data_IF_462659830911
#
_entry.id   IF_462659830911
#
_cell.length_a   1.000
_cell.length_b   1.000
_cell.length_c   1.000
_cell.angle_alpha   90.00
_cell.angle_beta   90.00
_cell.angle_gamma   90.00
#
_symmetry.space_group_name_H-M   'P 1'
#
loop_
_entity.id
_entity.type
_entity.pdbx_description
1 polymer ?
#
# COMPACT_ATOMS: atom_id res chain seq x y z
N UNK A 1 41.96 8.82 -54.21
CA UNK A 1 41.27 8.82 -54.80
C UNK A 1 40.71 7.94 -54.05
N UNK A 2 39.46 7.89 -52.72
CA UNK A 2 39.80 7.29 -51.56
C UNK A 2 38.82 5.96 -52.09
N UNK A 3 39.19 4.95 -51.39
CA UNK A 3 38.42 3.48 -51.29
C UNK A 3 38.41 2.68 -50.15
N UNK A 4 37.76 3.12 -48.81
CA UNK A 4 37.70 2.23 -47.68
C UNK A 4 36.28 0.81 -47.72
N UNK A 5 37.36 0.12 -47.97
CA UNK A 5 36.15 -1.32 -47.34
C UNK A 5 35.58 -1.12 -46.06
N UNK A 6 33.77 -1.15 -46.35
CA UNK A 6 33.35 -1.59 -45.27
C UNK A 6 32.21 -2.77 -45.00
N UNK A 7 32.49 -3.46 -44.29
CA UNK A 7 32.12 -4.81 -44.12
C UNK A 7 30.68 -4.26 -43.42
N UNK A 8 29.77 -4.64 -44.19
CA UNK A 8 28.22 -5.01 -43.64
C UNK A 8 28.07 -6.31 -42.91
N UNK A 9 27.80 -6.21 -41.61
CA UNK A 9 27.03 -7.14 -40.80
C UNK A 9 25.69 -6.66 -40.45
N UNK A 10 24.72 -7.03 -41.03
CA UNK A 10 23.68 -6.85 -40.77
C UNK A 10 22.91 -7.75 -39.46
N UNK A 11 22.91 -7.10 -38.20
CA UNK A 11 22.22 -8.08 -37.11
C UNK A 11 20.81 -7.90 -37.22
N UNK A 12 20.44 -9.08 -37.39
CA UNK A 12 18.77 -9.15 -37.25
C UNK A 12 18.66 -9.06 -36.32
N UNK A 13 18.50 -8.03 -36.03
CA UNK A 13 17.15 -7.30 -34.88
C UNK A 13 15.78 -7.93 -33.76
N UNK A 14 16.18 -9.18 -33.66
CA UNK A 14 14.93 -9.92 -32.77
C UNK A 14 14.15 -8.90 -31.93
N UNK A 15 13.15 -8.36 -32.20
CA UNK A 15 11.90 -7.95 -31.76
C UNK A 15 11.99 -8.91 -30.16
N UNK A 16 12.41 -8.67 -29.64
CA UNK A 16 11.82 -9.24 -27.70
C UNK A 16 10.02 -8.88 -27.67
N UNK A 17 8.84 -9.52 -28.44
CA UNK A 17 7.42 -9.55 -27.49
C UNK A 17 7.60 -9.59 -26.40
N UNK A 18 6.96 -8.82 -25.57
CA UNK A 18 6.82 -8.86 -24.05
C UNK A 18 5.96 -10.04 -23.82
N UNK A 19 6.30 -10.96 -23.45
CA UNK A 19 5.32 -12.08 -23.27
C UNK A 19 4.55 -11.68 -22.22
N UNK A 20 2.85 -11.79 -22.64
CA UNK A 20 1.77 -11.23 -21.44
C UNK A 20 1.95 -12.61 -20.76
N UNK A 21 2.12 -12.41 -19.00
CA UNK A 21 1.97 -13.47 -18.44
C UNK A 21 0.89 -13.80 -18.19
N UNK A 22 0.10 -15.28 -18.19
CA UNK A 22 -0.91 -15.52 -17.93
C UNK A 22 -1.50 -16.49 -16.87
N UNK A 23 -2.75 -16.93 -16.77
CA UNK A 23 -2.94 -17.54 -15.44
C UNK A 23 -2.13 -19.28 -15.79
N UNK A 24 -1.94 -20.32 -15.95
CA UNK A 24 -1.87 -21.45 -15.81
C UNK A 24 -3.24 -22.51 -15.48
N UNK A 25 -3.34 -23.79 -15.93
CA UNK A 25 -4.23 -24.43 -15.72
C UNK A 25 -4.48 -24.91 -14.15
N UNK A 26 -5.65 -24.68 -14.12
CA UNK A 26 -5.72 -25.46 -12.37
C UNK A 26 -5.26 -26.67 -12.27
N UNK A 27 -5.14 -26.98 -10.79
CA UNK A 27 -4.70 -28.62 -10.71
C UNK A 27 -3.36 -28.62 -10.12
N UNK A 28 -2.31 -27.74 -9.52
CA UNK A 28 -1.24 -27.18 -9.40
C UNK A 28 -0.81 -27.70 -7.65
N UNK A 29 -0.30 -28.56 -6.91
CA UNK A 29 -0.36 -28.13 -5.76
C UNK A 29 1.36 -29.11 -5.41
N UNK A 30 1.94 -29.04 -4.51
CA UNK A 30 3.00 -29.28 -3.67
C UNK A 30 3.64 -30.36 -4.32
N UNK A 31 4.98 -30.30 -4.65
CA UNK A 31 5.82 -31.43 -5.41
C UNK A 31 5.51 -31.68 -7.01
N UNK A 32 4.23 -30.51 -7.23
CA UNK A 32 4.10 -30.78 -8.85
C UNK A 32 5.97 -29.45 -9.31
N UNK A 33 6.47 -30.26 -10.42
CA UNK A 33 7.45 -29.29 -11.05
C UNK A 33 7.20 -29.24 -12.51
N UNK A 34 7.53 -28.31 -13.56
CA UNK A 34 7.81 -28.23 -14.97
C UNK A 34 6.75 -27.18 -15.19
N UNK A 35 6.40 -26.54 -16.40
CA UNK A 35 6.47 -25.19 -17.30
C UNK A 35 5.15 -24.55 -16.45
N UNK A 36 4.05 -25.24 -16.32
CA UNK A 36 3.17 -24.79 -15.43
C UNK A 36 3.21 -23.97 -14.15
N UNK A 37 4.01 -24.95 -13.34
CA UNK A 37 4.43 -24.28 -11.90
C UNK A 37 5.48 -22.95 -12.42
N UNK A 38 6.10 -22.75 -13.27
CA UNK A 38 7.11 -21.91 -13.55
C UNK A 38 5.82 -20.16 -14.24
N UNK A 39 4.92 -21.26 -14.50
CA UNK A 39 4.13 -20.07 -14.75
C UNK A 39 3.35 -19.50 -13.49
N UNK A 40 2.85 -20.28 -12.92
CA UNK A 40 2.06 -20.05 -11.82
C UNK A 40 2.83 -19.28 -10.80
N UNK A 41 3.91 -19.06 -10.92
CA UNK A 41 5.03 -18.61 -10.00
C UNK A 41 5.62 -17.11 -10.81
N UNK A 42 5.34 -16.87 -12.17
CA UNK A 42 5.78 -15.49 -13.17
C UNK A 42 4.18 -15.33 -12.52
N UNK A 43 3.09 -15.16 -12.21
CA UNK A 43 1.78 -14.85 -12.22
C UNK A 43 1.83 -14.05 -10.66
N UNK A 44 2.34 -15.35 -9.53
CA UNK A 44 2.29 -14.66 -8.18
C UNK A 44 3.66 -13.59 -8.19
N UNK A 45 4.77 -13.39 -9.35
CA UNK A 45 5.43 -12.48 -9.21
C UNK A 45 5.10 -11.37 -9.76
N UNK A 46 3.94 -11.72 -10.67
CA UNK A 46 3.56 -10.31 -11.33
C UNK A 46 2.99 -9.44 -10.63
N UNK A 47 1.73 -10.35 -9.34
CA UNK A 47 1.05 -9.94 -8.67
C UNK A 47 1.60 -9.16 -7.15
N UNK A 48 3.07 -9.49 -6.98
CA UNK A 48 3.49 -9.41 -5.75
C UNK A 48 3.78 -11.02 -4.68
N UNK A 49 2.89 -11.75 -4.68
CA UNK A 49 3.37 -12.62 -3.90
C UNK A 49 4.08 -13.63 -3.67
N UNK A 50 4.73 -13.28 -4.66
CA UNK A 50 6.76 -13.60 -4.76
C UNK A 50 7.51 -12.96 -5.71
N UNK A 51 8.45 -13.12 -4.80
CA UNK A 51 9.77 -12.46 -5.59
C UNK A 51 10.64 -13.21 -6.75
N UNK A 52 11.15 -12.51 -7.78
CA UNK A 52 11.87 -13.26 -9.09
C UNK A 52 12.86 -14.34 -8.39
N UNK A 53 13.29 -13.74 -7.30
CA UNK A 53 14.67 -14.68 -6.57
C UNK A 53 14.20 -15.53 -6.35
N UNK A 54 12.78 -15.66 -5.07
CA UNK A 54 11.62 -16.73 -4.51
C UNK A 54 11.55 -18.02 -5.95
N UNK A 55 11.84 -17.49 -7.14
CA UNK A 55 11.19 -18.79 -7.81
C UNK A 55 12.20 -18.80 -9.01
N UNK A 56 13.44 -18.51 -8.60
CA UNK A 56 14.67 -19.08 -9.88
C UNK A 56 15.04 -20.14 -9.50
N UNK A 57 13.97 -21.37 -9.64
CA UNK A 57 14.29 -22.53 -9.41
C UNK A 57 14.46 -23.48 -10.30
N UNK A 58 14.64 -22.91 -11.81
CA UNK A 58 14.92 -23.94 -13.07
C UNK A 58 13.14 -23.46 -13.66
N UNK A 59 13.13 -24.72 -14.33
CA UNK A 59 12.10 -25.38 -14.77
C UNK A 59 10.41 -24.32 -14.07
N UNK A 60 10.87 -24.62 -12.71
CA UNK A 60 9.64 -24.12 -11.91
C UNK A 60 9.33 -25.69 -10.72
N UNK A 61 9.28 -24.89 -9.32
CA UNK A 61 9.08 -26.32 -8.47
C UNK A 61 7.96 -25.59 -7.12
N UNK A 62 6.73 -26.27 -7.47
CA UNK A 62 6.00 -26.43 -6.21
C UNK A 62 6.33 -26.84 -4.98
N UNK A 63 7.50 -26.01 -4.08
CA UNK A 63 7.43 -26.18 -3.02
C UNK A 63 7.07 -25.34 -1.70
N UNK A 64 7.06 -25.40 -0.54
CA UNK A 64 7.04 -24.74 0.68
C UNK A 64 6.39 -22.93 0.28
N UNK A 65 7.45 -22.99 -0.48
CA UNK A 65 7.41 -20.99 -0.67
C UNK A 65 5.87 -20.90 -1.71
N UNK A 66 6.07 -21.61 -3.15
CA UNK A 66 5.23 -21.55 -3.97
C UNK A 66 3.32 -21.49 -3.23
N UNK A 67 3.18 -22.81 -2.47
CA UNK A 67 2.44 -23.01 -1.10
C UNK A 67 1.90 -22.16 -0.59
N UNK A 68 2.88 -21.21 0.19
CA UNK A 68 2.58 -20.04 1.06
C UNK A 68 2.01 -18.93 0.22
N UNK A 69 2.52 -18.89 -1.17
CA UNK A 69 2.12 -17.62 -1.63
C UNK A 69 0.85 -17.85 -2.18
N UNK A 70 0.75 -19.09 -3.07
CA UNK A 70 -1.08 -19.73 -2.72
C UNK A 70 -1.79 -19.50 -1.96
N UNK A 71 -1.63 -19.73 -0.88
CA UNK A 71 -2.39 -20.08 0.57
C UNK A 71 -2.47 -18.39 1.04
N UNK A 72 -1.47 -17.63 0.59
CA UNK A 72 -1.72 -16.04 0.74
C UNK A 72 -2.55 -15.57 -0.08
N UNK A 73 -2.35 -15.52 -1.40
CA UNK A 73 -3.37 -15.29 -2.93
C UNK A 73 -4.61 -15.66 -2.23
N UNK A 74 -4.89 -17.04 -2.18
CA UNK A 74 -5.86 -17.66 -1.58
C UNK A 74 -7.10 -16.36 -0.08
N UNK A 75 -6.20 -16.36 0.78
CA UNK A 75 -6.50 -15.54 1.64
C UNK A 75 -7.31 -14.01 1.50
N UNK A 76 -6.24 -13.69 0.45
CA UNK A 76 -6.59 -11.61 0.04
C UNK A 76 -7.53 -11.86 -0.49
N UNK A 77 -7.60 -12.96 -1.55
CA UNK A 77 -9.06 -12.89 -2.29
C UNK A 77 -10.21 -13.70 -1.91
N UNK A 78 -10.43 -14.62 -0.80
CA UNK A 78 -11.26 -15.26 0.61
C UNK A 78 -11.56 -16.08 -0.25
N UNK A 79 -10.62 -17.05 -0.84
CA UNK A 79 -11.14 -18.48 -0.97
C UNK A 79 -10.60 -19.23 0.31
N UNK A 80 -10.77 -20.63 -0.18
CA UNK A 80 -9.93 -21.66 1.03
C UNK A 80 -9.10 -21.61 0.90
N UNK A 81 -7.99 -21.17 2.10
CA UNK A 81 -6.58 -21.18 1.81
C UNK A 81 -6.18 -22.83 2.04
N UNK A 82 -6.44 -23.30 1.08
CA UNK A 82 -5.82 -24.63 1.25
C UNK A 82 -4.27 -25.43 0.59
N UNK A 83 -3.61 -23.78 0.01
CA UNK A 83 -2.39 -23.95 -1.04
C UNK A 83 -2.28 -24.96 -1.51
N UNK A 84 -3.59 -25.20 -2.38
CA UNK A 84 -3.56 -25.91 -3.53
C UNK A 84 -4.24 -24.81 -4.54
N UNK A 85 -3.48 -24.98 -6.10
CA UNK A 85 -4.20 -23.94 -7.22
C UNK A 85 -4.99 -24.73 -8.11
N UNK A 86 -6.56 -25.08 -7.48
CA UNK A 86 -7.52 -25.52 -7.98
C UNK A 86 -8.11 -24.53 -8.70
N UNK A 87 -9.82 -25.04 -8.88
CA UNK A 87 -10.16 -23.76 -10.23
C UNK A 87 -10.49 -22.51 -9.14
N UNK A 88 -11.13 -22.76 -8.23
CA UNK A 88 -11.25 -21.18 -7.81
C UNK A 88 -9.81 -20.38 -7.89
N UNK A 89 -8.87 -20.80 -7.59
CA UNK A 89 -7.82 -20.02 -7.34
C UNK A 89 -7.47 -20.07 -8.62
N UNK A 90 -7.36 -20.22 -9.67
CA UNK A 90 -7.24 -20.37 -11.20
C UNK A 90 -8.23 -19.33 -11.48
N UNK A 91 -9.27 -18.84 -11.54
CA UNK A 91 -10.69 -18.13 -11.94
C UNK A 91 -9.66 -16.93 -10.85
N UNK A 92 -9.76 -16.63 -10.35
CA UNK A 92 -9.47 -15.53 -9.22
C UNK A 92 -8.02 -14.96 -9.74
N UNK A 93 -7.16 -16.11 -9.46
CA UNK A 93 -5.41 -15.30 -10.57
C UNK A 93 -5.98 -15.03 -11.46
N UNK A 94 -6.73 -15.51 -12.99
CA UNK A 94 -6.97 -15.13 -13.98
C UNK A 94 -7.57 -13.70 -13.89
N UNK A 95 -8.68 -13.55 -12.68
CA UNK A 95 -9.08 -12.12 -12.83
C UNK A 95 -8.31 -10.88 -12.25
N UNK A 96 -7.49 -11.60 -11.23
CA UNK A 96 -6.23 -10.38 -10.61
C UNK A 96 -5.43 -10.31 -11.67
N UNK A 97 -4.81 -11.28 -12.97
CA UNK A 97 -3.79 -10.78 -14.03
C UNK A 97 -4.54 -9.94 -14.88
N UNK A 98 -6.10 -9.68 -15.25
CA UNK A 98 -6.25 -8.59 -16.05
C UNK A 98 -6.83 -7.24 -15.37
N UNK A 99 -7.04 -7.37 -14.16
CA UNK A 99 -7.07 -5.77 -13.49
C UNK A 99 -5.59 -5.26 -13.29
N UNK A 100 -5.60 -4.26 -13.84
CA UNK A 100 -4.22 -3.17 -13.88
C UNK A 100 -3.58 -2.81 -12.49
N UNK A 101 -4.02 -3.34 -11.61
CA UNK A 101 -3.62 -3.29 -10.07
C UNK A 101 -2.43 -4.00 -9.65
N UNK A 102 -1.32 -3.43 -10.26
CA UNK A 102 0.26 -3.95 -9.65
C UNK A 102 0.31 -3.38 -8.42
N UNK A 103 0.97 -4.23 -7.63
CA UNK A 103 1.00 -4.18 -6.12
C UNK A 103 2.91 -2.64 -6.29
N UNK A 104 2.55 -1.92 -5.91
CA UNK A 104 3.80 -1.22 -5.67
C UNK A 104 5.12 -1.61 -5.86
N UNK A 105 6.01 -1.76 -6.97
CA UNK A 105 7.18 -2.40 -6.66
C UNK A 105 8.40 -1.40 -5.26
N UNK A 106 9.01 -2.09 -4.59
CA UNK A 106 9.69 -1.54 -3.61
C UNK A 106 10.29 -0.03 -4.07
N UNK A 107 10.57 0.97 -3.64
CA UNK A 107 11.42 1.95 -3.98
C UNK A 107 11.11 3.45 -5.13
N UNK A 108 10.04 3.35 -5.43
CA UNK A 108 9.65 4.46 -5.88
C UNK A 108 8.01 4.94 -5.95
N UNK A 109 7.69 5.36 -4.90
CA UNK A 109 6.56 6.09 -4.89
C UNK A 109 6.52 7.11 -5.37
N UNK A 110 5.21 7.67 -6.57
CA UNK A 110 4.84 8.94 -6.97
C UNK A 110 3.69 9.27 -5.88
N UNK A 111 3.34 10.74 -5.66
CA UNK A 111 2.33 11.51 -5.36
C UNK A 111 0.93 10.76 -6.12
N UNK A 112 -0.02 10.21 -5.11
CA UNK A 112 -0.62 9.52 -5.45
C UNK A 112 -1.93 11.08 -5.91
N UNK A 113 -3.30 10.47 -6.92
CA UNK A 113 -4.01 11.45 -7.48
C UNK A 113 -4.85 11.73 -6.00
N UNK A 114 -5.38 13.13 -5.97
CA UNK A 114 -6.01 13.55 -4.43
C UNK A 114 -7.37 14.75 -5.10
N UNK A 115 -8.34 14.52 -4.28
CA UNK A 115 -9.16 15.27 -5.05
C UNK A 115 -8.97 16.38 -3.93
N UNK A 116 -8.73 17.43 -3.96
CA UNK A 116 -8.87 19.08 -3.01
C UNK A 116 -9.91 19.26 -1.96
N UNK A 117 -10.14 19.32 -1.05
CA UNK A 117 -10.99 19.12 0.00
C UNK A 117 -10.47 20.15 1.58
N UNK A 118 -10.24 21.51 0.65
CA UNK A 118 -9.61 22.12 1.72
C UNK A 118 -10.19 22.57 2.92
N UNK A 119 -9.38 22.02 4.52
CA UNK A 119 -9.72 22.82 5.56
C UNK A 119 -9.52 23.87 6.15
N UNK A 120 -10.20 24.52 6.92
CA UNK A 120 -9.68 25.76 7.34
C UNK A 120 -8.98 25.80 8.72
N UNK A 121 -9.20 24.59 9.08
CA UNK A 121 -8.44 24.15 10.51
C UNK A 121 -7.18 23.53 10.33
N UNK A 122 -6.07 24.39 10.28
CA UNK A 122 -4.44 24.56 10.39
C UNK A 122 -4.30 25.66 10.43
N UNK A 123 -2.46 25.57 10.74
CA UNK A 123 -1.84 26.73 11.36
C UNK A 123 -0.85 26.40 10.92
N UNK A 124 0.57 27.63 10.82
CA UNK A 124 1.78 27.32 10.49
C UNK A 124 2.24 26.35 11.19
N UNK A 125 3.14 25.36 10.74
CA UNK A 125 3.76 24.42 11.35
C UNK A 125 5.86 25.03 11.78
N UNK A 126 5.37 26.54 11.81
CA UNK A 126 6.80 26.94 12.33
C UNK A 126 8.12 26.72 11.97
N UNK A 127 8.23 26.18 10.41
CA UNK A 127 9.63 26.05 10.46
C UNK A 127 10.04 24.08 10.79
N UNK A 128 9.20 23.46 11.18
CA UNK A 128 9.27 22.17 11.89
C UNK A 128 9.51 21.37 10.74
N UNK A 129 10.76 20.62 10.93
CA UNK A 129 10.23 19.45 9.92
C UNK A 129 9.00 17.83 9.75
N UNK A 130 8.98 17.44 8.86
CA UNK A 130 8.15 16.73 8.55
C UNK A 130 8.71 15.41 8.72
N UNK A 131 8.79 14.69 10.13
CA UNK A 131 9.43 13.09 10.08
C UNK A 131 8.48 11.87 10.48
N UNK A 132 7.66 12.64 10.32
CA UNK A 132 6.67 11.25 11.47
C UNK A 132 4.97 11.30 10.15
N UNK A 133 4.50 10.07 9.94
CA UNK A 133 3.38 10.07 9.79
C UNK A 133 2.16 9.14 10.78
N UNK A 134 1.40 9.91 11.06
CA UNK A 134 0.36 9.16 11.92
C UNK A 134 -1.29 8.72 11.03
N UNK A 135 -1.42 7.95 11.51
CA UNK A 135 -2.24 7.19 10.67
C UNK A 135 -3.47 7.29 12.02
N UNK A 136 -4.41 7.65 11.19
CA UNK A 136 -6.02 7.60 12.20
C UNK A 136 -7.05 6.69 11.83
N UNK A 137 -7.80 6.48 12.40
CA UNK A 137 -9.52 5.96 11.55
C UNK A 137 -10.36 7.03 12.04
N UNK A 138 -11.58 7.20 11.58
CA UNK A 138 -12.73 8.53 11.33
C UNK A 138 -13.63 8.30 12.86
N UNK A 139 -13.83 6.82 13.13
CA UNK A 139 -14.43 6.60 14.19
C UNK A 139 -15.92 6.27 13.58
N UNK A 140 -16.21 6.92 12.21
CA UNK A 140 -17.56 6.80 11.64
C UNK A 140 -17.33 5.91 10.41
N UNK A 141 -18.32 4.77 9.34
CA UNK A 141 -17.88 4.68 8.67
C UNK A 141 -18.94 5.58 7.20
N UNK A 142 -18.77 6.44 7.64
CA UNK A 142 -19.21 7.95 6.82
C UNK A 142 -18.64 8.74 6.38
N UNK A 143 -17.66 8.40 5.05
CA UNK A 143 -16.18 9.26 4.53
C UNK A 143 -16.97 10.64 3.91
N UNK A 144 -18.29 11.01 3.84
CA UNK A 144 -18.92 12.02 3.30
C UNK A 144 -19.21 13.47 4.75
N UNK A 145 -19.66 12.74 5.68
CA UNK A 145 -19.86 13.34 7.03
C UNK A 145 -17.99 13.37 7.56
N UNK A 146 -17.58 12.75 7.61
CA UNK A 146 -16.30 12.80 8.16
C UNK A 146 -15.54 13.97 7.71
N UNK A 147 -15.44 14.34 6.34
CA UNK A 147 -15.07 14.77 5.31
C UNK A 147 -15.27 16.10 5.43
N UNK A 148 -17.19 16.33 5.53
CA UNK A 148 -17.39 17.61 5.44
C UNK A 148 -17.40 18.25 7.23
N UNK A 149 -16.91 17.19 8.39
CA UNK A 149 -16.58 17.59 9.90
C UNK A 149 -14.91 18.57 10.02
N UNK A 150 -14.32 17.48 9.48
CA UNK A 150 -12.64 17.82 9.27
C UNK A 150 -12.77 19.35 8.71
N UNK A 151 -13.31 19.44 7.64
CA UNK A 151 -13.61 20.87 7.36
C UNK A 151 -14.11 22.04 7.76
N UNK A 152 -15.24 21.63 8.60
CA UNK A 152 -15.75 22.86 9.29
C UNK A 152 -15.00 23.39 10.16
N UNK A 153 -14.67 24.81 10.76
CA UNK A 153 -14.16 25.85 11.67
C UNK A 153 -14.23 25.64 12.89
N UNK A 154 -15.62 25.09 13.17
CA UNK A 154 -16.15 24.87 14.40
C UNK A 154 -15.55 23.70 15.14
N UNK A 155 -15.44 22.45 13.88
CA UNK A 155 -14.71 21.24 14.69
C UNK A 155 -13.06 21.23 15.48
N UNK A 156 -12.34 22.70 15.08
CA UNK A 156 -11.67 22.63 15.33
C UNK A 156 -10.13 21.10 15.34
N UNK A 157 -10.54 20.41 14.34
CA UNK A 157 -9.68 19.59 14.08
C UNK A 157 -9.58 19.07 12.90
N UNK A 158 -8.24 18.34 12.20
CA UNK A 158 -8.77 18.23 10.49
C UNK A 158 -7.17 17.13 10.12
N UNK A 159 -7.11 16.58 9.50
CA UNK A 159 -5.78 16.04 8.91
C UNK A 159 -5.29 16.35 7.58
N UNK A 160 -4.43 15.86 7.37
CA UNK A 160 -3.71 16.33 6.23
C UNK A 160 -4.63 15.85 4.84
N UNK A 161 -4.42 14.15 5.19
CA UNK A 161 -5.14 13.31 4.01
C UNK A 161 -6.53 12.41 4.61
N UNK A 162 -7.20 12.48 4.00
CA UNK A 162 -8.36 11.53 4.50
C UNK A 162 -8.29 10.52 3.20
N UNK A 163 -8.62 8.97 3.39
CA UNK A 163 -8.82 7.41 2.72
C UNK A 163 -10.28 7.37 2.83
N UNK A 164 -10.94 7.43 1.88
CA UNK A 164 -12.56 7.02 1.55
C UNK A 164 -12.49 5.92 1.51
N UNK A 165 -13.52 4.66 1.82
CA UNK A 165 -14.12 2.94 1.61
C UNK A 165 -13.37 2.94 0.71
N UNK A 166 -13.49 3.61 -1.32
CA UNK A 166 -13.13 2.73 -2.45
C UNK A 166 -11.53 3.33 -2.63
N UNK A 167 -10.79 4.05 -1.38
CA UNK A 167 -9.49 4.31 -1.91
C UNK A 167 -8.75 5.41 -2.45
N UNK A 168 -10.71 6.35 -2.61
CA UNK A 168 -10.12 8.20 -2.98
C UNK A 168 -9.06 8.60 -1.82
N UNK A 169 -8.28 9.56 -2.35
CA UNK A 169 -7.97 10.53 -1.37
C UNK A 169 -8.44 11.86 -1.49
N UNK A 170 -8.51 12.13 -0.56
CA UNK A 170 -8.57 13.87 -0.09
C UNK A 170 -7.77 14.46 0.34
N UNK A 171 -6.95 15.34 0.12
CA UNK A 171 -6.33 16.61 0.65
C UNK A 171 -6.58 17.74 0.84
N UNK A 172 -6.73 17.82 2.73
CA UNK A 172 -7.17 18.82 3.21
C UNK A 172 -6.42 20.06 4.07
N UNK A 173 -5.16 19.46 4.36
CA UNK A 173 -4.45 20.55 4.68
C UNK A 173 -3.20 20.15 3.40
N UNK A 174 -2.46 21.63 3.13
CA UNK A 174 -1.40 21.03 2.74
C UNK A 174 0.15 20.57 3.30
N UNK A 175 0.90 20.05 2.72
CA UNK A 175 1.86 18.76 3.54
C UNK A 175 2.35 20.46 4.59
N UNK A 176 2.92 21.12 4.11
CA UNK A 176 3.53 22.31 4.76
C UNK A 176 3.38 23.35 5.63
N UNK A 177 1.61 22.97 5.85
CA UNK A 177 0.95 23.12 7.20
C UNK A 177 0.94 22.34 8.39
N UNK A 178 0.49 23.18 9.25
CA UNK A 178 0.07 21.81 10.52
C UNK A 178 -1.33 21.92 10.92
N UNK A 179 -1.82 20.15 10.36
CA UNK A 179 -2.86 20.06 10.26
C UNK A 179 -3.41 19.73 12.42
N UNK A 180 -4.75 19.72 12.62
CA UNK A 180 -4.81 19.53 14.02
C UNK A 180 -5.48 18.15 14.12
N UNK A 181 -4.94 17.07 14.28
CA UNK A 181 -4.88 15.96 14.21
C UNK A 181 -5.10 14.70 15.52
N UNK A 182 -3.23 15.07 15.77
CA UNK A 182 -3.01 14.27 16.97
C UNK A 182 -3.26 15.09 18.13
N UNK A 183 -3.80 16.23 18.37
CA UNK A 183 -3.72 16.98 20.15
C UNK A 183 -2.58 16.81 20.87
N UNK A 184 -2.62 16.54 21.83
CA UNK A 184 -1.24 16.23 22.92
C UNK A 184 -0.76 14.93 22.76
N UNK A 185 0.60 14.76 22.68
CA UNK A 185 1.89 14.17 22.01
C UNK A 185 2.93 13.96 22.68
N UNK A 186 3.47 12.48 22.46
CA UNK A 186 4.83 12.44 22.41
C UNK A 186 5.40 11.14 21.48
N UNK A 187 6.72 11.75 21.15
CA UNK A 187 7.27 10.67 19.89
C UNK A 187 8.15 10.15 20.79
N UNK A 188 8.33 8.45 21.00
CA UNK A 188 9.22 7.87 21.38
C UNK A 188 9.85 8.06 22.87
N UNK A 189 8.18 8.65 23.75
CA UNK A 189 8.60 8.81 25.25
C UNK A 189 8.82 10.16 25.53
N UNK A 190 8.87 10.78 24.51
CA UNK A 190 9.71 12.99 24.63
C UNK A 190 8.40 13.41 24.09
N UNK A 191 7.53 14.19 25.03
CA UNK A 191 6.65 15.01 24.87
C UNK A 191 6.97 16.03 23.48
N UNK A 192 6.22 16.07 23.00
CA UNK A 192 6.15 17.13 21.15
C UNK A 192 4.98 17.62 20.60
N UNK A 193 5.35 18.44 19.79
CA UNK A 193 4.24 18.84 19.01
C UNK A 193 3.99 17.95 18.12
N UNK A 194 3.54 16.39 18.28
CA UNK A 194 3.38 15.75 17.07
C UNK A 194 2.90 16.42 15.72
N UNK A 195 1.78 17.48 15.95
CA UNK A 195 1.23 18.53 15.03
C UNK A 195 1.82 18.70 14.32
N UNK A 196 2.75 19.14 14.76
CA UNK A 196 3.65 20.35 13.80
C UNK A 196 5.06 19.30 13.41
N UNK A 197 5.05 18.41 13.60
CA UNK A 197 6.20 17.01 13.23
C UNK A 197 5.85 16.31 11.82
N UNK A 198 4.05 15.74 11.70
CA UNK A 198 3.69 14.60 11.34
C UNK A 198 2.67 14.99 10.30
N UNK A 199 2.32 14.32 9.52
CA UNK A 199 0.89 14.33 8.48
C UNK A 199 0.30 13.25 9.02
N UNK A 200 -1.24 13.95 9.61
CA UNK A 200 -2.16 13.35 9.40
C UNK A 200 -3.04 12.30 8.32
N UNK A 201 -2.70 11.14 8.99
CA UNK A 201 -3.75 10.38 7.49
C UNK A 201 -5.25 9.53 8.13
N UNK A 202 -6.24 10.43 7.86
CA UNK A 202 -7.74 9.40 8.16
C UNK A 202 -7.82 8.79 7.49
N UNK A 203 -8.35 7.17 7.69
CA UNK A 203 -9.03 6.20 7.13
C UNK A 203 -10.82 6.22 7.61
N UNK A 204 -11.09 6.09 6.07
CA UNK A 204 -12.50 6.14 6.84
C UNK A 204 -12.78 4.63 7.24
N UNK A 205 -13.56 4.38 8.25
CA UNK A 205 -13.28 3.40 9.13
C UNK A 205 -14.47 3.67 10.64
N UNK A 206 -15.36 3.07 10.95
CA UNK A 206 -16.03 2.75 12.16
C UNK A 206 -15.19 2.61 13.67
N UNK A 207 -13.99 1.83 13.34
CA UNK A 207 -12.90 1.87 14.43
C UNK A 207 -13.37 0.57 15.70
N UNK A 208 -14.94 -0.09 14.79
CA UNK A 208 -15.34 -1.23 15.67
C UNK A 208 -14.53 -2.80 16.10
N UNK A 209 -13.28 -2.73 15.10
CA UNK A 209 -12.45 -4.12 15.10
C UNK A 209 -13.32 -4.48 14.15
N UNK A 210 -14.35 -4.62 13.70
CA UNK A 210 -14.81 -5.91 13.49
C UNK A 210 -15.18 -5.03 11.45
N UNK A 211 -15.27 -3.82 11.25
CA UNK A 211 -15.68 -3.45 9.56
C UNK A 211 -14.17 -3.63 9.09
N UNK A 212 -13.56 -4.03 8.43
CA UNK A 212 -12.55 -4.13 7.58
C UNK A 212 -11.84 -3.07 6.99
N UNK A 213 -10.55 -2.57 7.22
CA UNK A 213 -9.91 -1.46 6.14
C UNK A 213 -9.95 -2.33 4.99
N UNK A 214 -10.86 -1.72 3.58
CA UNK A 214 -10.72 -1.79 2.48
C UNK A 214 -9.38 -1.97 1.63
N UNK A 215 -9.65 -3.19 0.10
CA UNK A 215 -8.10 -3.25 -0.28
C UNK A 215 -7.96 -1.97 -1.27
N UNK A 216 -8.72 -0.97 -1.40
CA UNK A 216 -8.99 -0.16 -1.94
C UNK A 216 -7.75 0.99 -1.04
N UNK A 217 -8.29 0.82 -0.13
CA UNK A 217 -7.71 1.75 1.12
C UNK A 217 -5.88 1.42 1.27
N UNK A 218 -5.99 0.21 1.65
CA UNK A 218 -5.07 -0.42 1.60
C UNK A 218 -3.70 0.37 0.60
N UNK A 219 -4.31 0.05 -0.85
CA UNK A 219 -3.77 0.09 -1.97
C UNK A 219 -2.93 1.63 -1.56
N UNK A 220 -4.15 2.50 -1.84
CA UNK A 220 -3.85 4.33 -1.82
C UNK A 220 -3.35 4.27 -0.75
N UNK A 221 -3.30 3.83 0.88
CA UNK A 221 -2.37 4.27 1.77
C UNK A 221 -1.23 3.97 1.48
N UNK A 222 -0.73 2.71 0.90
CA UNK A 222 0.78 1.99 0.33
C UNK A 222 0.95 3.21 -0.37
N UNK A 223 0.29 3.53 -1.12
CA UNK A 223 0.90 4.65 -1.89
C UNK A 223 1.38 5.68 -1.54
N UNK A 224 1.00 6.86 -0.70
CA UNK A 224 0.91 7.98 -0.33
C UNK A 224 1.56 7.64 0.96
N UNK A 225 1.49 6.76 1.71
CA UNK A 225 2.33 6.51 3.04
C UNK A 225 4.13 6.17 2.23
N UNK A 226 4.35 5.76 1.10
CA UNK A 226 5.64 5.73 0.72
C UNK A 226 5.80 6.69 -0.33
N UNK A 227 5.23 7.37 -0.81
CA UNK A 227 5.91 8.52 -1.03
C UNK A 227 5.69 9.71 -0.49
N UNK A 228 5.00 9.76 0.87
CA UNK A 228 5.41 10.89 2.16
C UNK A 228 6.89 10.34 2.58
N UNK A 229 7.00 9.11 2.49
CA UNK A 229 8.06 8.67 3.43
C UNK A 229 9.07 8.77 2.46
N UNK A 230 9.32 8.81 1.78
CA UNK A 230 10.19 9.11 0.29
C UNK A 230 10.22 10.41 0.37
N UNK A 231 9.26 11.64 0.35
CA UNK A 231 9.63 12.64 -0.12
C UNK A 231 10.32 13.14 1.52
N UNK A 232 9.84 13.44 2.81
CA UNK A 232 10.42 13.91 3.73
C UNK A 232 11.23 12.86 4.26
N UNK A 233 11.79 11.68 4.27
CA UNK A 233 12.27 10.70 4.43
C UNK A 233 12.24 10.49 5.84
N UNK A 234 10.93 10.31 6.15
CA UNK A 234 10.28 9.80 7.32
C UNK A 234 10.78 8.17 7.83
N UNK A 235 11.78 8.09 8.84
CA UNK A 235 12.14 6.75 9.74
C UNK A 235 11.11 5.68 9.51
N UNK A 236 10.93 4.57 9.34
CA UNK A 236 9.93 3.47 9.47
C UNK A 236 9.66 3.57 10.66
N UNK A 237 10.32 3.52 11.63
CA UNK A 237 9.26 3.76 12.94
C UNK A 237 9.01 4.71 13.27
N UNK A 238 8.95 5.88 12.57
CA UNK A 238 8.04 7.01 13.04
C UNK A 238 6.42 7.03 11.49
N UNK A 239 5.76 5.60 11.06
CA UNK A 239 4.69 5.75 10.96
C UNK A 239 4.41 4.70 11.84
N UNK A 240 3.36 5.82 12.65
CA UNK A 240 2.78 5.35 13.78
C UNK A 240 0.82 5.47 13.55
N UNK A 241 0.58 5.14 14.62
CA UNK A 241 -1.08 4.57 15.27
C UNK A 241 -0.88 6.03 16.10
N UNK A 242 -2.54 7.15 16.10
CA UNK A 242 -2.94 7.82 17.00
C UNK A 242 -2.59 7.01 18.56
N UNK A 243 -2.83 6.36 19.17
CA UNK A 243 -2.42 5.49 19.95
C UNK A 243 -1.17 5.19 20.59
N UNK A 244 -0.06 5.41 19.56
CA UNK A 244 0.93 5.23 19.95
C UNK A 244 1.55 7.26 20.47
N UNK A 245 1.20 7.76 19.44
CA UNK A 245 1.70 9.14 20.12
C UNK A 245 0.96 9.96 21.43
N UNK A 246 -0.32 9.12 21.07
CA UNK A 246 -1.35 10.49 21.88
C UNK A 246 -0.75 10.23 23.67
N UNK A 247 -0.92 11.31 24.07
CA UNK A 247 -1.16 11.33 25.98
C UNK A 247 -1.87 11.72 26.18
N UNK A 248 -2.44 11.63 28.23
CA UNK A 248 -2.06 10.09 28.66
C UNK A 248 -2.12 8.69 27.75
N UNK A 249 -1.30 7.71 27.72
CA UNK A 249 -1.65 6.41 26.88
C UNK A 249 -2.98 5.92 27.18
N UNK A 250 -3.61 5.80 26.39
CA UNK A 250 -5.04 4.92 26.38
C UNK A 250 -6.10 6.27 25.80
N UNK A 251 -5.81 7.79 25.80
CA UNK A 251 -6.67 8.80 25.53
C UNK A 251 -6.95 8.35 23.78
N UNK A 252 -6.01 7.56 23.15
CA UNK A 252 -6.50 7.22 21.54
C UNK A 252 -6.52 5.31 21.40
N UNK A 253 -7.32 4.93 20.94
CA UNK A 253 -7.21 3.53 20.50
C UNK A 253 -6.85 3.26 18.41
N UNK A 254 -6.80 4.33 18.13
CA UNK A 254 -6.87 4.65 16.63
C UNK A 254 -5.11 4.51 15.91
N UNK A 255 -5.33 3.73 14.73
CA UNK A 255 -6.18 3.25 13.99
C UNK A 255 -6.50 1.74 14.82
N UNK A 256 -7.64 1.02 15.02
CA UNK A 256 -8.06 0.08 15.21
C UNK A 256 -7.36 -0.99 15.17
N UNK A 257 -7.53 -2.10 16.33
CA UNK A 257 -6.93 -3.25 16.12
C UNK A 257 -6.97 -3.97 15.31
N UNK A 258 -7.88 -4.02 14.00
CA UNK A 258 -8.24 -4.88 12.52
C UNK A 258 -7.20 -4.24 11.87
N UNK A 259 -6.70 -3.15 11.92
CA UNK A 259 -5.96 -2.28 11.38
C UNK A 259 -4.22 -3.07 10.93
N UNK A 260 -3.71 -3.81 9.78
CA UNK A 260 -2.89 -4.81 9.16
C UNK A 260 -1.68 -3.97 9.00
N UNK A 261 -1.00 -3.54 10.16
CA UNK A 261 0.32 -2.99 10.23
C UNK A 261 1.21 -3.66 9.15
N UNK A 262 1.15 -5.11 9.52
CA UNK A 262 2.04 -6.07 8.72
C UNK A 262 1.98 -5.96 6.90
N UNK A 263 0.45 -5.69 6.23
CA UNK A 263 -0.09 -5.61 5.12
C UNK A 263 1.00 -4.10 4.71
N UNK A 264 0.43 -3.35 5.30
CA UNK A 264 1.10 -1.77 5.00
C UNK A 264 2.77 -1.78 4.72
N UNK A 265 3.52 -2.30 5.94
CA UNK A 265 4.76 -2.51 5.69
C UNK A 265 5.50 -3.24 4.84
N UNK A 266 4.95 -4.63 4.72
CA UNK A 266 5.27 -5.14 3.28
C UNK A 266 5.06 -5.14 1.84
N UNK A 267 4.49 -3.38 2.05
CA UNK A 267 3.76 -2.99 0.37
C UNK A 267 5.00 -1.78 0.39
N UNK A 268 5.82 -1.14 1.34
CA UNK A 268 6.29 -0.08 1.49
C UNK A 268 7.87 -0.32 0.83
#
# INVERSE_FOLDING_TARGET
>A
MQIRNALSTAATARTAAATTVTAPPAGLELGNRGPQVKQLQDALVKLGYMTKAQVATGPGIFGEKTKAAVTKFQADHKLPTTGYYGDLTHAALKKALGSDSKPPKPGTFTKPPVVNAPSPNSNSRGGADIDTIVLHHTGSNNGAGDLAWMRNPQSQVSAHYMLDRDGKIYQLVGDEKRAWHAGKGELHGVPTDVNGRSIGIEIVNDGSGKTPFTDAQYKSLTQLVGYLKQEYKVPANNILGHKDVAVPKGRKSDPAENFDWNRLRAGL
#
